data_IF_998578185466
#
_entry.id   IF_998578185466
#
_cell.length_a   1.000
_cell.length_b   1.000
_cell.length_c   1.000
_cell.angle_alpha   90.00
_cell.angle_beta   90.00
_cell.angle_gamma   90.00
#
_symmetry.space_group_name_H-M   'P 1'
#
loop_
_entity.id
_entity.type
_entity.pdbx_description
1 polymer ?
#
# COMPACT_ATOMS: atom_id res chain seq x y z
N UNK A 1 -92.75 21.50 -8.92
CA UNK A 1 -92.01 20.22 -8.95
C UNK A 1 -90.86 20.10 -7.76
N UNK A 2 -91.07 19.63 -6.78
CA UNK A 2 -91.44 18.85 -6.05
C UNK A 2 -90.95 17.20 -6.31
N UNK A 3 -90.23 16.55 -5.81
CA UNK A 3 -90.42 15.43 -4.90
C UNK A 3 -88.92 15.00 -4.32
N UNK A 4 -89.27 15.08 -2.43
CA UNK A 4 -89.21 13.49 -2.55
C UNK A 4 -88.19 12.69 -2.66
N UNK A 5 -87.81 11.86 -1.85
CA UNK A 5 -87.62 11.37 -0.56
C UNK A 5 -86.16 10.15 0.01
N UNK A 6 -85.89 10.11 0.76
CA UNK A 6 -86.02 9.38 1.92
C UNK A 6 -84.75 8.58 2.69
N UNK A 7 -85.41 8.77 3.90
CA UNK A 7 -84.84 8.36 5.40
C UNK A 7 -84.18 7.00 5.23
N UNK A 8 -82.75 7.34 6.18
CA UNK A 8 -82.67 6.06 6.98
C UNK A 8 -82.15 6.77 8.17
N UNK A 9 -83.12 6.42 9.48
CA UNK A 9 -82.08 5.98 10.75
C UNK A 9 -81.12 5.07 11.25
N UNK A 10 -79.94 5.28 11.43
CA UNK A 10 -79.04 3.96 12.51
C UNK A 10 -78.94 4.52 13.51
N UNK A 11 -79.54 4.11 14.50
CA UNK A 11 -79.16 3.94 16.21
C UNK A 11 -77.69 3.46 16.64
N UNK A 12 -77.24 4.53 17.36
CA UNK A 12 -76.14 3.67 18.24
C UNK A 12 -75.88 3.15 18.54
N UNK A 13 -74.74 2.29 18.86
CA UNK A 13 -74.24 1.17 19.76
C UNK A 13 -73.10 1.46 20.37
N UNK A 14 -72.36 0.96 21.33
CA UNK A 14 -71.13 1.54 22.26
C UNK A 14 -69.73 1.30 21.83
N UNK A 15 -69.34 2.15 21.52
CA UNK A 15 -67.66 2.36 21.30
C UNK A 15 -67.12 1.50 22.34
N UNK A 16 -66.74 0.45 22.26
CA UNK A 16 -65.15 -0.17 23.15
C UNK A 16 -64.00 0.48 22.95
N UNK A 17 -63.65 1.03 24.20
CA UNK A 17 -62.59 1.26 24.57
C UNK A 17 -61.41 0.23 24.47
N UNK A 18 -61.15 -0.01 23.56
CA UNK A 18 -59.37 -1.26 23.74
C UNK A 18 -58.17 -0.38 23.51
N UNK A 19 -58.16 -0.44 25.08
CA UNK A 19 -56.54 -0.10 25.79
C UNK A 19 -55.90 -1.01 25.27
N UNK A 20 -55.54 -1.16 24.08
CA UNK A 20 -54.38 -1.92 23.70
C UNK A 20 -52.87 -1.23 23.89
N UNK A 21 -52.62 -1.48 25.32
CA UNK A 21 -50.94 -1.17 25.23
C UNK A 21 -49.92 -1.57 24.42
N UNK A 22 -49.67 -0.67 23.31
CA UNK A 22 -49.28 -1.26 21.89
C UNK A 22 -47.64 -0.88 22.46
N UNK A 23 -46.61 -1.52 23.67
CA UNK A 23 -45.51 -1.07 23.60
C UNK A 23 -45.02 -2.09 22.44
N UNK A 24 -44.60 -0.78 22.09
CA UNK A 24 -43.28 -0.74 20.70
C UNK A 24 -42.12 -1.12 21.98
N UNK A 25 -41.67 -2.60 20.85
CA UNK A 25 -40.52 -2.99 21.78
C UNK A 25 -39.39 -1.74 21.07
N UNK A 26 -39.10 -0.82 22.26
CA UNK A 26 -37.90 -0.56 22.59
C UNK A 26 -36.83 -1.17 22.09
N UNK A 27 -36.66 -0.61 20.96
CA UNK A 27 -35.28 -0.74 20.01
C UNK A 27 -33.88 -1.16 20.38
N UNK A 28 -33.45 -2.19 21.40
CA UNK A 28 -32.72 -2.23 22.11
C UNK A 28 -31.48 -1.31 21.34
N UNK A 29 -31.40 -0.22 22.14
CA UNK A 29 -29.95 0.66 21.63
C UNK A 29 -28.75 0.33 21.94
N UNK A 30 -28.23 -0.94 22.68
CA UNK A 30 -27.45 -1.39 22.76
C UNK A 30 -26.63 -2.42 21.80
N UNK A 31 -28.01 -3.10 21.35
CA UNK A 31 -27.73 -3.91 19.66
C UNK A 31 -27.65 -3.20 18.72
N UNK A 32 -28.13 -1.79 18.52
CA UNK A 32 -27.96 -1.02 17.06
C UNK A 32 -26.31 -0.51 17.66
N UNK A 33 -25.86 -0.05 19.13
CA UNK A 33 -24.35 0.03 19.19
C UNK A 33 -23.71 -0.58 18.70
N UNK A 34 -23.90 -1.80 19.46
CA UNK A 34 -22.77 -3.12 19.28
C UNK A 34 -22.92 -3.14 17.66
N UNK A 35 -23.88 -3.24 16.70
CA UNK A 35 -23.75 -3.64 15.54
C UNK A 35 -22.83 -2.56 14.63
N UNK A 36 -22.71 -1.44 15.41
CA UNK A 36 -22.31 0.01 14.35
C UNK A 36 -20.51 -0.01 14.92
N UNK A 37 -20.61 -0.42 15.84
CA UNK A 37 -19.08 -0.71 16.08
C UNK A 37 -18.26 -1.91 15.81
N UNK A 38 -19.54 -2.59 15.62
CA UNK A 38 -18.53 -4.42 14.56
C UNK A 38 -18.23 -3.98 13.26
N UNK A 39 -19.52 -3.01 12.65
CA UNK A 39 -18.67 -2.75 11.49
C UNK A 39 -18.10 -1.38 11.34
N UNK A 40 -17.65 -0.49 12.45
CA UNK A 40 -16.64 0.15 12.43
C UNK A 40 -14.97 -0.94 12.12
N UNK A 41 -15.02 -1.43 13.22
CA UNK A 41 -13.85 -2.45 13.35
C UNK A 41 -13.86 -3.49 11.91
N UNK A 42 -14.63 -3.70 11.34
CA UNK A 42 -14.51 -4.23 10.07
C UNK A 42 -14.14 -3.57 9.05
N UNK A 43 -14.14 -2.32 9.03
CA UNK A 43 -13.56 -1.33 7.82
C UNK A 43 -12.25 -1.18 8.51
N UNK A 44 -12.12 -1.17 9.60
CA UNK A 44 -11.02 -0.94 10.12
C UNK A 44 -10.04 -1.82 9.73
N UNK A 45 -10.08 -3.63 10.34
CA UNK A 45 -9.48 -4.67 9.62
C UNK A 45 -9.43 -4.31 7.84
N UNK A 46 -10.29 -4.26 7.23
CA UNK A 46 -10.35 -4.43 5.99
C UNK A 46 -9.71 -3.05 5.47
N UNK A 47 -9.59 -1.88 5.65
CA UNK A 47 -8.23 -1.26 5.55
C UNK A 47 -7.07 -1.57 5.16
N UNK A 48 -6.49 -2.25 6.64
CA UNK A 48 -5.37 -2.69 6.97
C UNK A 48 -4.88 -3.84 5.97
N UNK A 49 -5.85 -4.90 5.54
CA UNK A 49 -6.02 -5.91 4.17
C UNK A 49 -5.88 -4.95 3.13
N UNK A 50 -7.10 -4.23 2.31
CA UNK A 50 -6.83 -3.60 1.19
C UNK A 50 -5.52 -3.09 1.40
N UNK A 51 -4.78 -1.77 2.04
CA UNK A 51 -3.63 -1.38 1.99
C UNK A 51 -2.69 -2.08 1.67
N UNK A 52 -2.31 -3.51 1.98
CA UNK A 52 -1.24 -4.85 2.40
C UNK A 52 -1.63 -5.28 0.19
N UNK A 53 -2.61 -5.24 0.34
CA UNK A 53 -3.10 -5.75 -1.24
C UNK A 53 -2.68 -4.47 -2.19
N UNK A 54 -2.91 -3.12 -2.18
CA UNK A 54 -2.90 -2.11 -2.68
C UNK A 54 -1.02 -1.84 -2.65
N UNK A 55 0.19 -2.16 -1.34
CA UNK A 55 1.34 -1.70 -1.38
C UNK A 55 2.07 -3.07 -2.20
N UNK A 56 1.50 -4.58 -2.16
CA UNK A 56 2.03 -5.95 -2.59
C UNK A 56 2.01 -5.87 -4.16
N UNK A 57 0.94 -5.25 -4.63
CA UNK A 57 0.35 -6.03 -5.96
C UNK A 57 0.51 -4.60 -6.96
N UNK A 58 -0.23 -3.61 -6.94
CA UNK A 58 -0.58 -2.09 -7.43
C UNK A 58 -1.22 -0.48 -6.69
N UNK A 59 -0.17 0.06 -6.22
CA UNK A 59 -0.87 1.51 -5.28
C UNK A 59 -1.54 2.05 -6.54
N UNK A 60 -1.86 2.03 -7.39
CA UNK A 60 -2.72 2.39 -8.23
C UNK A 60 -3.30 2.11 -8.96
N UNK A 61 -4.65 1.17 -8.52
CA UNK A 61 -5.81 0.30 -8.58
C UNK A 61 -6.64 1.05 -9.69
N UNK A 62 -7.16 0.04 -11.00
CA UNK A 62 -8.35 0.65 -11.83
C UNK A 62 -9.72 0.48 -10.82
N UNK A 63 -10.88 0.92 -11.16
CA UNK A 63 -12.02 0.56 -10.52
C UNK A 63 -12.45 -0.86 -10.43
N UNK A 64 -12.09 -1.50 -11.11
CA UNK A 64 -12.32 -3.11 -10.86
C UNK A 64 -11.61 -4.11 -10.57
N UNK A 65 -10.22 -3.46 -10.37
CA UNK A 65 -9.41 -3.88 -9.23
C UNK A 65 -9.51 -3.63 -8.12
N UNK A 66 -9.72 -2.12 -7.63
CA UNK A 66 -10.45 -1.66 -6.44
C UNK A 66 -11.53 -2.03 -5.78
N UNK A 67 -12.68 -2.60 -6.77
CA UNK A 67 -13.63 -3.28 -6.35
C UNK A 67 -13.48 -4.60 -5.95
N UNK A 68 -12.66 -5.14 -6.62
CA UNK A 68 -12.49 -7.00 -6.52
C UNK A 68 -11.44 -6.80 -5.37
N UNK A 69 -10.40 -6.10 -4.56
CA UNK A 69 -9.83 -6.03 -3.73
C UNK A 69 -10.10 -5.51 -2.18
N UNK A 70 -10.86 -4.78 -2.97
CA UNK A 70 -11.81 -4.59 -1.13
C UNK A 70 -13.00 -5.14 -0.70
N UNK A 71 -13.79 -5.89 -2.01
CA UNK A 71 -14.11 -7.55 -2.02
C UNK A 71 -13.55 -8.20 -0.74
N UNK A 72 -12.12 -8.26 -0.99
CA UNK A 72 -11.04 -9.27 -0.80
C UNK A 72 -10.90 -8.99 0.55
N UNK A 73 -10.33 -7.89 0.97
CA UNK A 73 -10.08 -6.80 2.17
C UNK A 73 -11.40 -7.40 3.13
N UNK A 74 -12.51 -7.31 2.60
CA UNK A 74 -13.67 -7.52 3.63
C UNK A 74 -13.76 -8.40 3.93
N UNK A 75 -13.44 -9.62 3.10
CA UNK A 75 -13.94 -11.01 3.11
C UNK A 75 -12.87 -11.56 4.09
N UNK A 76 -11.41 -11.17 4.32
CA UNK A 76 -10.53 -11.30 5.15
C UNK A 76 -10.77 -10.99 6.56
N UNK A 77 -10.89 -9.30 6.30
CA UNK A 77 -11.19 -8.74 7.89
C UNK A 77 -12.31 -9.79 8.62
N UNK A 78 -14.05 -10.28 7.95
CA UNK A 78 -14.63 -10.93 8.29
C UNK A 78 -14.37 -12.15 8.71
N UNK A 79 -13.72 -13.03 8.52
CA UNK A 79 -13.01 -14.52 8.71
C UNK A 79 -12.10 -14.12 9.66
N UNK A 80 -11.42 -13.30 9.92
CA UNK A 80 -10.46 -13.19 10.97
C UNK A 80 -11.19 -12.88 12.20
N UNK A 81 -12.41 -12.66 12.38
CA UNK A 81 -13.34 -12.30 13.28
C UNK A 81 -14.41 -13.31 13.03
N UNK A 82 -14.44 -14.00 12.58
CA UNK A 82 -15.07 -15.16 12.64
C UNK A 82 -16.61 -14.54 12.41
N UNK A 83 -17.16 -13.41 11.45
CA UNK A 83 -18.22 -12.92 11.80
C UNK A 83 -18.61 -13.03 10.14
N UNK A 84 -19.92 -12.88 9.75
CA UNK A 84 -20.32 -12.74 8.48
C UNK A 84 -21.52 -11.02 8.08
N UNK A 85 -20.96 -9.91 7.33
CA UNK A 85 -21.11 -9.38 7.70
C UNK A 85 -21.08 -9.26 5.74
N UNK A 86 -22.40 -8.53 5.23
CA UNK A 86 -22.71 -8.22 3.75
C UNK A 86 -21.62 -7.29 3.71
N UNK A 87 -21.18 -7.29 2.22
CA UNK A 87 -19.84 -6.36 1.73
C UNK A 87 -21.22 -5.22 0.79
N UNK A 88 -21.31 -4.23 1.07
CA UNK A 88 -22.16 -3.43 0.59
C UNK A 88 -21.35 -2.04 -0.06
N UNK A 89 -21.69 -0.97 -0.31
CA UNK A 89 -21.74 0.08 -1.36
C UNK A 89 -20.39 1.25 -0.29
N UNK A 90 -20.84 1.21 1.09
CA UNK A 90 -20.95 2.29 2.16
C UNK A 90 -19.22 1.26 2.52
N UNK A 91 -19.17 0.67 2.35
CA UNK A 91 -18.06 -0.98 3.07
C UNK A 91 -17.00 -0.20 2.02
N UNK A 92 -17.56 -0.55 0.49
CA UNK A 92 -16.48 -0.15 -0.60
C UNK A 92 -15.85 0.93 -0.61
N UNK A 93 -16.48 1.88 -0.52
CA UNK A 93 -16.30 3.67 -0.31
C UNK A 93 -15.16 4.15 0.72
N UNK A 94 -15.15 3.22 1.79
CA UNK A 94 -15.00 3.58 3.09
C UNK A 94 -13.47 2.84 2.74
N UNK A 95 -13.79 1.59 2.24
CA UNK A 95 -12.25 0.84 2.30
C UNK A 95 -11.29 1.53 1.21
N UNK A 96 -11.88 2.03 -0.12
CA UNK A 96 -11.13 2.31 -1.25
C UNK A 96 -10.20 3.81 -1.03
N UNK A 97 -11.05 4.72 -0.40
CA UNK A 97 -11.07 6.04 -0.02
C UNK A 97 -9.83 6.07 1.00
N UNK A 98 -9.07 5.11 1.44
CA UNK A 98 -8.17 4.84 2.14
C UNK A 98 -6.66 4.39 1.29
N UNK A 99 -6.90 3.97 -0.06
CA UNK A 99 -5.76 3.12 -1.10
C UNK A 99 -5.06 4.83 -1.17
N UNK A 100 -5.96 6.45 -0.84
CA UNK A 100 -4.80 7.67 -1.18
C UNK A 100 -4.24 7.67 0.13
N UNK A 101 -4.18 6.79 1.53
CA UNK A 101 -3.62 7.40 2.19
C UNK A 101 -2.05 6.43 2.62
N UNK A 102 -2.18 5.05 1.97
CA UNK A 102 -0.98 4.30 1.59
C UNK A 102 0.14 5.28 0.84
N UNK A 103 -0.34 5.63 -0.02
CA UNK A 103 0.57 6.60 -0.86
C UNK A 103 1.28 7.67 -0.46
N UNK A 104 0.45 8.69 0.32
CA UNK A 104 0.99 9.81 1.31
C UNK A 104 1.61 9.47 2.14
N UNK A 105 1.60 8.03 2.89
CA UNK A 105 1.99 7.32 3.67
C UNK A 105 3.44 6.71 3.43
N UNK A 106 3.58 6.14 2.30
CA UNK A 106 4.42 5.86 1.60
C UNK A 106 5.62 7.29 1.02
N UNK A 107 5.02 8.54 0.59
CA UNK A 107 5.45 9.44 0.68
C UNK A 107 6.31 10.05 1.87
N UNK A 108 5.79 10.31 2.21
CA UNK A 108 6.27 10.88 3.75
C UNK A 108 7.15 10.04 4.47
N UNK A 109 7.34 8.57 4.34
CA UNK A 109 8.23 8.10 5.67
C UNK A 109 9.58 8.29 4.30
N UNK A 110 9.23 8.41 3.07
CA UNK A 110 11.12 8.45 2.45
C UNK A 110 11.41 9.81 2.27
N UNK A 111 10.33 10.91 2.14
CA UNK A 111 11.20 12.24 1.87
C UNK A 111 12.21 12.64 3.05
N UNK A 112 12.50 12.05 4.10
CA UNK A 112 13.71 12.80 4.26
C UNK A 112 14.46 11.73 4.38
N UNK A 113 14.31 10.32 4.07
CA UNK A 113 15.58 9.66 3.11
C UNK A 113 16.16 9.98 1.95
N UNK A 114 15.23 10.83 1.03
CA UNK A 114 15.62 11.36 -0.21
C UNK A 114 16.52 12.37 0.05
N UNK A 115 16.29 13.76 1.14
CA UNK A 115 16.75 14.88 1.34
C UNK A 115 18.10 14.27 2.18
N UNK A 116 18.11 13.06 2.64
CA UNK A 116 19.53 12.81 3.36
C UNK A 116 20.78 12.25 2.65
N UNK A 117 19.71 11.08 1.60
CA UNK A 117 20.56 10.61 1.23
C UNK A 117 21.04 11.24 -0.27
N UNK A 118 20.47 11.92 -0.73
CA UNK A 118 21.26 12.73 -1.91
C UNK A 118 21.74 13.97 -1.66
N UNK A 119 21.43 14.79 -0.44
CA UNK A 119 21.93 15.51 0.28
C UNK A 119 20.86 16.79 -0.66
N UNK A 120 20.23 16.82 -0.21
CA UNK A 120 19.33 18.12 -0.88
C UNK A 120 19.52 19.07 0.40
N UNK A 121 19.31 20.00 -0.19
CA UNK A 121 19.25 21.63 1.12
C UNK A 121 18.58 22.12 1.24
N UNK A 122 17.74 22.68 2.27
CA UNK A 122 17.17 23.05 2.58
C UNK A 122 16.86 24.24 3.36
N UNK A 123 17.89 25.00 2.26
CA UNK A 123 17.89 26.54 2.41
C UNK A 123 17.54 27.16 1.34
N UNK A 124 17.04 28.72 2.02
CA UNK A 124 16.45 29.16 0.58
C UNK A 124 17.43 30.21 0.19
N UNK A 125 18.49 29.47 -0.32
CA UNK A 125 19.60 30.37 -0.94
C UNK A 125 19.97 30.37 -2.14
N UNK A 126 20.31 31.11 -2.95
CA UNK A 126 20.16 30.78 -4.11
C UNK A 126 20.93 30.09 -4.95
N UNK A 127 22.10 29.78 -3.81
CA UNK A 127 23.45 28.58 -3.97
C UNK A 127 22.39 27.24 -3.95
N UNK A 128 21.94 26.92 -3.03
CA UNK A 128 21.24 25.79 -2.41
C UNK A 128 19.99 25.34 -3.35
N UNK A 129 19.42 26.43 -3.64
CA UNK A 129 17.88 26.10 -4.80
C UNK A 129 18.75 26.15 -6.20
N UNK A 130 19.82 26.14 -7.01
CA UNK A 130 20.59 26.16 -7.88
C UNK A 130 20.81 24.39 -7.72
N UNK A 131 21.92 24.43 -6.72
CA UNK A 131 22.11 23.19 -5.84
C UNK A 131 20.80 21.91 -6.83
N UNK A 132 19.90 22.12 -5.55
CA UNK A 132 19.07 21.45 -5.69
C UNK A 132 18.25 20.83 -7.17
N UNK A 133 18.40 21.88 -8.05
CA UNK A 133 17.35 22.11 -9.06
C UNK A 133 18.51 21.27 -10.33
N UNK A 134 20.01 21.83 -10.26
CA UNK A 134 20.57 21.24 -11.36
C UNK A 134 20.50 19.15 -10.50
N UNK A 135 20.75 18.59 -8.92
CA UNK A 135 20.54 17.76 -8.52
C UNK A 135 19.19 16.90 -9.08
N UNK A 136 18.33 17.57 -9.10
CA UNK A 136 17.10 17.21 -9.27
C UNK A 136 17.04 16.41 -11.16
N UNK A 137 17.26 17.23 -11.76
CA UNK A 137 17.69 17.22 -12.96
C UNK A 137 18.65 16.08 -13.36
N UNK A 138 19.58 16.21 -12.91
CA UNK A 138 20.46 15.14 -12.92
C UNK A 138 20.07 13.70 -12.14
N UNK A 139 19.32 13.59 -11.45
CA UNK A 139 18.86 12.04 -10.67
C UNK A 139 17.51 11.89 -11.79
N UNK A 140 16.62 12.96 -12.58
CA UNK A 140 15.18 12.27 -13.25
C UNK A 140 16.08 11.65 -14.64
N UNK A 141 16.79 12.58 -14.85
CA UNK A 141 17.33 11.87 -16.53
C UNK A 141 18.03 10.98 -16.18
N UNK A 142 18.46 10.36 -14.96
CA UNK A 142 19.50 9.02 -14.90
C UNK A 142 18.88 7.95 -13.56
N UNK A 143 17.81 7.63 -14.02
CA UNK A 143 16.71 6.91 -12.71
C UNK A 143 17.82 5.93 -12.64
N UNK A 144 19.26 5.46 -12.95
CA UNK A 144 20.28 4.13 -12.50
C UNK A 144 21.20 5.14 -11.28
N UNK A 145 21.23 5.96 -11.18
CA UNK A 145 21.22 6.86 -9.61
C UNK A 145 20.93 6.65 -8.82
N UNK A 146 19.49 6.59 -8.23
CA UNK A 146 19.01 5.64 -7.07
C UNK A 146 18.13 4.23 -7.53
N UNK A 147 18.32 4.14 -8.53
CA UNK A 147 18.12 2.44 -8.64
C UNK A 147 19.42 1.60 -8.44
N UNK A 148 20.74 2.34 -8.57
CA UNK A 148 21.68 1.33 -8.97
C UNK A 148 23.06 2.03 -7.63
N UNK A 149 23.82 0.65 -6.78
CA UNK A 149 24.93 1.63 -6.17
C UNK A 149 26.17 1.68 -6.94
N UNK A 150 26.60 1.23 -7.71
CA UNK A 150 27.89 1.62 -9.09
C UNK A 150 27.39 1.06 -10.01
N UNK A 151 26.71 2.04 -10.59
CA UNK A 151 26.21 2.38 -12.29
C UNK A 151 27.59 2.19 -13.15
N UNK A 152 28.64 2.75 -13.03
CA UNK A 152 29.87 2.76 -13.63
C UNK A 152 30.44 1.25 -13.68
N UNK A 153 29.79 0.29 -13.00
CA UNK A 153 30.76 -1.06 -12.50
C UNK A 153 29.56 -1.67 -13.10
N UNK A 154 27.98 -1.36 -13.54
CA UNK A 154 27.03 -2.45 -13.63
C UNK A 154 26.66 -3.18 -12.54
N UNK A 155 27.55 -2.14 -11.08
CA UNK A 155 27.58 -3.37 -10.03
C UNK A 155 26.11 -2.96 -9.24
N UNK A 156 25.68 -3.81 -7.83
CA UNK A 156 24.54 -3.68 -7.05
C UNK A 156 23.45 -2.82 -7.61
N UNK A 157 22.74 -3.28 -8.38
CA UNK A 157 21.16 -2.49 -9.25
C UNK A 157 20.37 -3.14 -8.21
N UNK A 158 19.55 -1.89 -7.70
CA UNK A 158 18.75 -2.21 -6.76
C UNK A 158 19.46 -2.64 -5.21
N UNK A 159 20.43 -2.36 -5.13
CA UNK A 159 21.22 -2.81 -3.90
C UNK A 159 21.63 -1.14 -3.19
N UNK A 160 20.86 -0.01 -3.59
CA UNK A 160 21.12 1.44 -3.11
C UNK A 160 20.26 1.50 -2.07
N UNK A 161 20.99 1.77 -0.65
CA UNK A 161 20.51 1.37 0.93
C UNK A 161 19.76 2.26 0.98
N UNK A 162 19.47 3.72 -0.01
CA UNK A 162 17.77 3.71 0.41
C UNK A 162 16.18 3.20 0.34
N UNK A 163 16.32 2.42 -0.75
CA UNK A 163 15.37 1.06 -1.09
C UNK A 163 15.18 0.25 0.12
N UNK A 164 16.23 -0.41 0.83
CA UNK A 164 15.67 -1.29 2.04
C UNK A 164 15.66 -0.47 3.36
N UNK A 165 15.78 0.83 3.49
CA UNK A 165 15.69 2.00 4.48
C UNK A 165 13.88 2.41 4.20
N UNK A 166 13.84 2.52 3.02
CA UNK A 166 12.36 2.56 2.28
C UNK A 166 10.95 1.85 2.93
N UNK A 167 11.46 0.76 2.64
CA UNK A 167 10.68 -0.29 2.97
C UNK A 167 10.51 -0.80 4.27
N UNK A 168 11.78 -0.43 4.84
CA UNK A 168 11.81 -0.72 6.31
C UNK A 168 10.76 0.56 7.21
N UNK A 169 11.39 1.95 6.74
CA UNK A 169 10.60 2.99 6.86
C UNK A 169 9.20 2.94 6.70
N UNK A 170 8.46 2.33 5.85
CA UNK A 170 7.32 2.06 4.91
C UNK A 170 6.11 1.35 5.56
N UNK A 171 6.63 -0.20 5.54
CA UNK A 171 6.33 -1.27 5.80
C UNK A 171 6.42 -1.81 7.56
N UNK A 172 7.56 -1.13 8.29
CA UNK A 172 8.30 -1.75 9.55
C UNK A 172 8.85 -0.97 10.41
N UNK A 173 8.50 0.34 10.39
CA UNK A 173 8.76 1.45 11.45
C UNK A 173 8.21 0.77 12.56
N UNK A 174 7.00 0.40 12.93
CA UNK A 174 6.65 0.14 14.29
C UNK A 174 5.74 -1.42 14.25
N UNK A 175 5.40 -1.96 14.96
CA UNK A 175 4.82 -3.35 15.67
C UNK A 175 3.74 -3.64 14.78
N UNK A 176 2.87 -2.29 14.67
CA UNK A 176 1.63 -1.85 14.14
C UNK A 176 2.21 -1.48 12.89
N UNK A 177 3.10 -1.52 12.37
CA UNK A 177 3.13 -1.15 10.60
C UNK A 177 2.18 -2.37 9.96
N UNK A 178 2.26 -2.17 8.88
CA UNK A 178 1.30 -3.39 8.02
C UNK A 178 2.17 -4.44 7.84
N UNK A 179 3.50 -4.43 7.18
CA UNK A 179 4.63 -5.61 7.41
C UNK A 179 4.76 -6.20 8.64
N UNK A 180 4.26 -5.49 9.60
CA UNK A 180 4.58 -6.48 10.82
C UNK A 180 3.50 -7.16 11.33
N UNK A 181 2.21 -6.15 11.02
CA UNK A 181 0.65 -6.94 11.55
C UNK A 181 0.22 -7.77 10.25
N UNK A 182 0.46 -7.75 9.27
CA UNK A 182 0.16 -8.56 8.12
C UNK A 182 1.11 -9.13 6.92
N UNK A 183 2.08 -9.92 7.85
CA UNK A 183 3.26 -10.50 7.51
C UNK A 183 2.87 -11.07 6.48
N UNK A 184 1.90 -12.37 6.48
CA UNK A 184 1.80 -12.82 4.89
C UNK A 184 1.61 -12.69 4.04
N UNK A 185 1.12 -10.91 3.83
CA UNK A 185 0.65 -10.32 2.82
C UNK A 185 2.54 -9.66 1.71
N UNK A 186 3.56 -9.34 3.22
CA UNK A 186 4.46 -9.15 2.42
C UNK A 186 5.98 -9.95 2.39
N UNK A 187 5.64 -11.52 2.37
CA UNK A 187 6.31 -12.36 2.12
C UNK A 187 5.44 -12.75 0.74
N UNK A 188 6.08 -12.81 -0.66
CA UNK A 188 5.97 -13.10 -1.91
C UNK A 188 6.28 -14.82 -1.76
N UNK A 189 5.26 -15.84 -2.23
CA UNK A 189 4.96 -16.72 -2.17
C UNK A 189 6.31 -17.76 -3.25
N UNK A 190 6.49 -17.15 -4.19
CA UNK A 190 7.11 -16.90 -5.57
C UNK A 190 8.88 -17.19 -5.15
N UNK A 191 9.03 -15.81 -4.84
CA UNK A 191 10.71 -15.42 -4.31
C UNK A 191 11.06 -15.53 -3.10
N UNK A 192 9.92 -16.23 -1.90
CA UNK A 192 10.28 -15.92 -0.34
C UNK A 192 10.69 -14.42 0.02
N UNK A 193 10.44 -13.54 -0.56
CA UNK A 193 11.22 -12.11 -0.25
C UNK A 193 10.00 -10.88 -0.15
N UNK A 194 10.77 -9.63 -0.08
CA UNK A 194 9.31 -8.84 -0.19
C UNK A 194 8.80 -8.84 -1.85
N UNK A 195 7.63 -8.55 -2.13
CA UNK A 195 6.99 -8.48 -3.15
C UNK A 195 7.37 -7.28 -4.14
N UNK A 196 7.29 -7.75 -5.49
CA UNK A 196 8.02 -6.59 -6.36
C UNK A 196 7.00 -4.97 -6.35
N UNK A 197 5.73 -5.29 -5.77
CA UNK A 197 4.59 -4.09 -5.74
C UNK A 197 5.51 -3.01 -4.83
N UNK A 198 6.20 -3.80 -3.67
CA UNK A 198 6.96 -3.08 -2.55
C UNK A 198 8.06 -2.31 -3.28
N UNK A 199 9.04 -2.76 -3.89
CA UNK A 199 9.83 -2.12 -4.41
C UNK A 199 9.45 -0.93 -5.33
N UNK A 200 8.71 -1.12 -6.52
CA UNK A 200 8.36 -0.81 -7.48
C UNK A 200 8.00 0.81 -6.69
N UNK A 201 7.27 0.48 -5.52
CA UNK A 201 6.23 1.19 -5.27
C UNK A 201 7.51 2.59 -4.22
N UNK A 202 8.38 1.84 -3.72
CA UNK A 202 9.41 2.56 -3.21
C UNK A 202 10.19 3.34 -4.03
N UNK A 203 10.52 3.00 -5.04
CA UNK A 203 10.88 3.56 -6.40
C UNK A 203 10.48 4.39 -7.03
N UNK A 204 9.01 4.53 -7.02
CA UNK A 204 7.79 5.53 -8.01
C UNK A 204 8.17 6.64 -6.52
N UNK A 205 8.25 6.10 -5.69
CA UNK A 205 7.96 6.99 -4.21
C UNK A 205 9.20 7.60 -4.46
N UNK A 206 10.29 7.38 -4.19
CA UNK A 206 12.15 8.35 -4.18
C UNK A 206 11.94 9.11 -5.81
N UNK A 207 11.17 8.68 -7.09
CA UNK A 207 11.44 9.75 -7.99
C UNK A 207 10.09 10.81 -7.52
N UNK A 208 9.28 10.87 -6.97
CA UNK A 208 8.08 11.54 -6.86
C UNK A 208 8.67 12.97 -5.96
N UNK A 209 9.39 12.28 -4.60
CA UNK A 209 10.01 13.28 -3.52
C UNK A 209 11.32 13.85 -4.17
N UNK A 210 12.08 13.51 -5.35
CA UNK A 210 13.13 13.60 -6.08
C UNK A 210 12.21 14.94 -7.24
N UNK A 211 10.95 14.79 -7.68
CA UNK A 211 10.26 15.54 -8.62
C UNK A 211 9.73 17.16 -7.38
N UNK A 212 9.74 17.09 -6.36
CA UNK A 212 9.14 17.94 -5.17
C UNK A 212 10.16 18.83 -5.36
N UNK A 213 11.66 18.77 -5.48
CA UNK A 213 12.76 19.92 -5.72
C UNK A 213 12.73 20.32 -7.21
N UNK A 214 12.06 20.01 -8.01
CA UNK A 214 12.66 20.83 -9.37
C UNK A 214 11.78 22.18 -9.18
N UNK A 215 10.95 22.58 -8.71
CA UNK A 215 10.44 23.68 -8.20
C UNK A 215 11.77 24.56 -7.25
N UNK A 216 12.36 25.63 -7.41
CA UNK A 216 13.17 26.03 -6.76
C UNK A 216 12.94 26.23 -5.21
N UNK A 217 11.85 25.67 -4.72
CA UNK A 217 11.35 25.66 -3.23
C UNK A 217 10.85 24.49 -3.13
N UNK A 218 11.39 23.52 -1.91
CA UNK A 218 10.54 22.13 -2.36
C UNK A 218 8.83 22.72 -2.10
N UNK A 219 8.11 21.76 -2.78
CA UNK A 219 6.53 22.31 -3.58
C UNK A 219 6.44 20.66 -3.02
N UNK A 220 5.53 20.70 -1.78
CA UNK A 220 4.80 19.19 -1.70
C UNK A 220 3.84 19.16 -2.52
N UNK A 221 4.30 18.29 -3.37
CA UNK A 221 3.62 17.76 -4.50
C UNK A 221 2.48 16.34 -4.00
N UNK A 222 1.48 16.46 -4.61
CA UNK A 222 0.56 15.14 -4.42
C UNK A 222 0.69 14.36 -5.66
N UNK A 223 0.72 13.07 -4.48
CA UNK A 223 1.15 11.67 -5.27
C UNK A 223 0.08 11.20 -6.10
N UNK A 224 0.11 11.60 -6.99
CA UNK A 224 -1.26 11.84 -7.97
C UNK A 224 -1.15 10.61 -8.79
N UNK A 225 -2.50 9.50 -9.51
CA UNK A 225 -2.48 8.17 -10.04
C UNK A 225 -1.89 8.72 -11.19
N UNK A 226 -2.44 9.48 -11.75
CA UNK A 226 -2.68 10.12 -13.75
C UNK A 226 -1.04 10.50 -13.53
N UNK A 227 0.02 11.19 -12.73
CA UNK A 227 1.22 11.16 -13.12
C UNK A 227 2.29 9.90 -12.94
N UNK A 228 2.08 9.24 -11.95
CA UNK A 228 2.56 8.38 -11.42
C UNK A 228 2.02 7.11 -11.67
N UNK A 229 1.19 6.67 -12.39
CA UNK A 229 0.49 5.12 -12.80
C UNK A 229 1.55 4.49 -13.55
N UNK A 230 2.26 5.54 -14.85
CA UNK A 230 3.37 4.97 -15.83
C UNK A 230 4.37 5.30 -14.98
N UNK A 231 4.79 5.84 -14.63
CA UNK A 231 6.36 5.66 -13.90
C UNK A 231 6.03 4.24 -12.97
N UNK A 232 5.39 3.76 -12.52
CA UNK A 232 5.52 2.71 -11.45
C UNK A 232 5.12 1.22 -12.49
N UNK A 233 4.46 1.32 -13.75
CA UNK A 233 4.51 0.11 -14.23
C UNK A 233 5.70 -0.03 -15.23
N UNK A 234 6.60 1.32 -15.67
CA UNK A 234 7.97 1.19 -15.73
C UNK A 234 8.94 0.62 -14.67
N UNK A 235 9.04 0.78 -14.01
CA UNK A 235 9.91 0.07 -12.78
C UNK A 235 9.68 -1.16 -12.81
N UNK A 236 7.95 -1.50 -12.78
CA UNK A 236 7.86 -3.01 -12.72
C UNK A 236 8.41 -3.74 -14.20
N UNK A 237 7.87 -3.09 -14.78
CA UNK A 237 8.96 -3.83 -16.26
C UNK A 237 10.05 -4.14 -16.11
N UNK A 238 10.77 -3.01 -15.81
CA UNK A 238 12.39 -3.31 -15.23
C UNK A 238 12.50 -3.65 -14.40
N UNK A 239 12.05 -4.23 -13.44
CA UNK A 239 11.98 -5.64 -12.75
C UNK A 239 11.87 -6.94 -12.94
N UNK A 240 10.44 -6.73 -13.56
CA UNK A 240 10.10 -8.00 -14.03
C UNK A 240 10.91 -8.77 -15.07
N UNK A 241 11.85 -7.84 -15.82
CA UNK A 241 12.51 -8.61 -16.83
C UNK A 241 13.98 -8.67 -16.09
N UNK A 242 14.25 -9.24 -15.05
CA UNK A 242 15.25 -9.11 -13.95
C UNK A 242 15.51 -10.13 -13.20
N UNK A 243 16.83 -11.77 -14.06
CA UNK A 243 16.68 -12.49 -13.25
C UNK A 243 17.27 -12.88 -11.52
N UNK A 244 17.72 -11.86 -11.34
CA UNK A 244 18.16 -11.86 -9.93
C UNK A 244 16.84 -11.73 -9.36
N UNK A 245 16.22 -11.41 -9.28
CA UNK A 245 15.11 -10.95 -8.70
C UNK A 245 14.93 -11.68 -6.90
N UNK A 246 14.49 -13.26 -6.76
CA UNK A 246 14.17 -13.46 -6.14
C UNK A 246 15.32 -13.32 -4.78
N UNK A 247 16.55 -12.95 -5.15
CA UNK A 247 17.51 -12.83 -4.34
C UNK A 247 17.30 -11.80 -4.07
N UNK A 248 17.24 -10.92 -4.62
CA UNK A 248 17.34 -9.09 -3.97
C UNK A 248 16.00 -9.45 -3.08
N UNK A 249 14.78 -9.49 -3.71
CA UNK A 249 13.82 -9.59 -2.24
C UNK A 249 13.90 -10.34 -0.98
N UNK A 250 14.36 -11.35 -1.36
CA UNK A 250 14.90 -12.13 0.00
C UNK A 250 15.57 -11.10 1.23
N UNK A 251 16.88 -10.89 0.00
CA UNK A 251 17.84 -9.83 1.35
C UNK A 251 16.74 -8.35 1.53
N UNK A 252 16.32 -7.69 0.97
CA UNK A 252 15.63 -6.72 1.15
C UNK A 252 14.60 -7.11 2.04
N UNK A 253 13.47 -7.93 2.23
CA UNK A 253 13.23 -8.16 3.52
C UNK A 253 13.44 -8.22 4.91
N UNK A 254 14.45 -9.98 4.39
CA UNK A 254 15.56 -10.00 5.56
C UNK A 254 16.20 -8.85 6.45
N UNK A 255 16.47 -8.18 5.56
CA UNK A 255 16.52 -6.34 5.95
C UNK A 255 16.00 -5.72 6.52
N UNK A 256 14.09 -5.79 6.32
CA UNK A 256 13.85 -4.79 7.12
C UNK A 256 12.92 -5.80 8.21
N UNK A 257 13.03 -7.02 7.90
CA UNK A 257 12.40 -7.56 9.01
C UNK A 257 13.15 -7.69 10.80
N UNK A 258 14.67 -7.57 10.02
CA UNK A 258 15.51 -7.84 11.40
C UNK A 258 15.56 -6.26 12.01
N UNK A 259 15.47 -5.24 10.84
CA UNK A 259 15.49 -3.90 11.97
C UNK A 259 14.34 -3.51 12.85
N UNK A 260 13.14 -4.47 12.29
CA UNK A 260 11.89 -4.14 12.87
C UNK A 260 11.69 -5.34 14.35
N UNK A 261 12.96 -6.35 14.10
CA UNK A 261 12.76 -7.88 15.32
C UNK A 261 11.56 -8.27 15.26
N UNK A 262 11.54 -8.81 13.82
CA UNK A 262 10.20 -9.43 13.24
C UNK A 262 10.93 -10.83 13.28
N UNK A 263 10.55 -12.34 13.24
CA UNK A 263 10.90 -13.61 13.20
C UNK A 263 11.45 -13.96 12.08
N UNK A 264 11.74 -14.37 11.51
CA UNK A 264 12.08 -15.03 9.80
C UNK A 264 11.64 -16.53 10.15
N UNK A 265 10.66 -16.69 8.88
CA UNK A 265 10.37 -17.89 8.90
C UNK A 265 10.87 -18.56 7.49
N UNK A 266 11.43 -20.16 7.63
CA UNK A 266 12.19 -20.77 6.56
C UNK A 266 11.96 -21.17 5.13
N UNK A 267 12.89 -20.62 4.14
CA UNK A 267 12.69 -20.16 2.69
C UNK A 267 13.10 -22.11 1.86
N UNK A 268 11.95 -22.30 1.12
CA UNK A 268 12.95 -23.30 -0.03
C UNK A 268 12.87 -22.62 -1.73
N UNK A 269 14.45 -23.02 -2.45
CA UNK A 269 14.30 -22.03 -3.57
C UNK A 269 14.43 -23.08 -4.31
N UNK A 270 13.84 -23.00 -5.91
CA UNK A 270 14.40 -23.59 -7.49
C UNK A 270 13.24 -22.76 -8.19
N UNK A 271 14.00 -22.29 -9.60
CA UNK A 271 15.28 -22.60 -10.43
C UNK A 271 14.88 -21.71 -11.62
N UNK A 272 16.49 -21.66 -12.14
CA UNK A 272 16.21 -20.45 -13.78
C UNK A 272 15.75 -20.75 -14.62
N UNK A 273 15.60 -19.50 -15.79
CA UNK A 273 16.54 -20.01 -17.46
C UNK A 273 16.18 -18.46 -18.09
N UNK A 274 16.70 -17.72 -18.27
CA UNK A 274 17.39 -17.11 -19.33
C UNK A 274 16.55 -16.56 -20.90
N UNK A 275 16.88 -15.36 -21.38
CA UNK A 275 18.07 -14.33 -21.73
C UNK A 275 17.91 -13.36 -22.28
N UNK A 276 19.16 -12.46 -21.32
CA UNK A 276 19.43 -10.90 -22.17
C UNK A 276 20.95 -10.89 -22.41
N UNK A 277 21.62 -9.98 -23.39
CA UNK A 277 23.30 -9.90 -23.81
C UNK A 277 24.54 -10.36 -22.92
N UNK A 278 25.17 -11.07 -23.40
CA UNK A 278 26.22 -12.14 -22.39
C UNK A 278 27.36 -10.84 -21.48
N UNK A 279 27.71 -10.05 -21.69
CA UNK A 279 28.79 -9.71 -21.82
C UNK A 279 28.50 -8.66 -19.98
N UNK A 280 27.92 -8.15 -19.73
CA UNK A 280 27.30 -7.17 -18.69
C UNK A 280 26.40 -8.26 -17.37
N UNK A 281 25.87 -9.32 -17.87
CA UNK A 281 25.55 -10.36 -17.18
C UNK A 281 26.47 -11.31 -16.64
N UNK A 282 27.66 -11.57 -17.02
CA UNK A 282 28.53 -12.72 -16.66
C UNK A 282 29.55 -12.15 -15.65
N UNK A 283 29.35 -10.80 -15.57
CA UNK A 283 29.88 -10.08 -14.65
C UNK A 283 29.69 -9.98 -13.33
N UNK A 284 27.89 -9.58 -13.56
CA UNK A 284 26.96 -9.53 -11.99
C UNK A 284 27.15 -11.13 -11.62
N UNK A 285 26.88 -12.33 -12.23
CA UNK A 285 26.46 -13.60 -12.23
C UNK A 285 27.79 -13.99 -11.38
N UNK A 286 28.40 -14.21 -11.46
CA UNK A 286 30.35 -14.37 -10.97
C UNK A 286 30.35 -13.55 -9.75
N UNK A 287 29.97 -12.39 -9.46
CA UNK A 287 30.02 -11.85 -8.20
C UNK A 287 29.13 -12.44 -7.09
N UNK A 288 28.11 -12.80 -7.47
CA UNK A 288 27.31 -13.77 -6.77
C UNK A 288 27.95 -14.94 -6.37
N UNK A 289 28.33 -16.32 -7.28
CA UNK A 289 28.93 -17.22 -7.09
C UNK A 289 29.67 -17.37 -5.83
N UNK A 290 30.81 -15.95 -6.09
CA UNK A 290 31.97 -15.96 -5.32
C UNK A 290 31.33 -15.58 -3.56
N UNK A 291 30.71 -15.66 -3.40
CA UNK A 291 30.19 -14.74 -1.71
C UNK A 291 29.84 -16.05 -1.17
N UNK A 292 30.99 -16.57 0.00
CA UNK A 292 30.21 -17.37 1.02
C UNK A 292 29.24 -17.11 2.17
N UNK A 293 27.92 -16.90 1.90
CA UNK A 293 27.18 -16.56 3.34
C UNK A 293 28.08 -16.87 4.64
N UNK A 294 28.99 -15.87 4.91
CA UNK A 294 29.53 -15.62 6.68
C UNK A 294 28.52 -14.63 7.64
N UNK A 295 27.75 -15.75 8.23
CA UNK A 295 26.99 -15.80 9.56
C UNK A 295 27.31 -14.75 10.47
N UNK A 296 28.97 -14.09 10.15
CA UNK A 296 29.53 -13.34 11.02
C UNK A 296 29.53 -11.99 10.11
N UNK A 297 28.68 -10.92 10.59
CA UNK A 297 28.70 -10.07 11.19
C UNK A 297 27.29 -9.03 10.62
N UNK A 298 26.54 -9.01 11.73
CA UNK A 298 25.41 -7.83 11.83
C UNK A 298 24.54 -8.30 12.99
#
# INVERSE_FOLDING_TARGET
MSARGHKKKVQGGPVPTDHGNSSLPLRDSNSSKKSRWLYALMIHLAVGHYQSILANTMIYPNDIEACKWSGQAWAAACCSQGVRIDYDEDAYKLITEHGSNLRSDLKTALRPLVETEFGFKNDKTPEAIRFNAELTSTLLGNCKLFTCKNCKAGKGLFEVDIIPKGITKWCYDRKNSLGAMLTSYFKDTTTGGASLGIIVAVLTGIEACVVEWTTSTKIESCFYKERYAAIFKTYYKMLVDFDILPKICKRLLKHAQHHANVPEDPIRVGGTSENFSTDEFTAAAAEWDGRVESDDEY
#
